data_IF_615804145508
#
_entry.id   IF_615804145508
#
_cell.length_a   1.000
_cell.length_b   1.000
_cell.length_c   1.000
_cell.angle_alpha   90.00
_cell.angle_beta   90.00
_cell.angle_gamma   90.00
#
_symmetry.space_group_name_H-M   'P 1'
#
loop_
_entity.id
_entity.type
_entity.pdbx_description
1 polymer ?
#
# COMPACT_ATOMS: atom_id res chain seq x y z
N UNK A 1 -12.50 -19.40 23.68
CA UNK A 1 -11.58 -18.04 24.27
C UNK A 1 -12.36 -16.51 23.57
N UNK A 2 -13.03 -15.88 24.17
CA UNK A 2 -14.07 -14.46 23.58
C UNK A 2 -14.19 -14.02 24.89
N UNK A 3 -13.25 -12.97 25.12
CA UNK A 3 -13.84 -12.40 26.47
C UNK A 3 -12.35 -11.19 26.73
N UNK A 4 -11.28 -11.05 26.26
CA UNK A 4 -10.12 -9.88 26.01
C UNK A 4 -9.77 -9.17 25.77
N UNK A 5 -10.37 -8.20 24.54
CA UNK A 5 -9.68 -7.50 23.83
C UNK A 5 -10.84 -5.68 24.00
N UNK A 6 -10.01 -5.65 25.10
CA UNK A 6 -10.25 -3.73 25.61
C UNK A 6 -10.05 -2.71 24.18
N UNK A 7 -11.46 -2.38 24.02
CA UNK A 7 -11.40 -1.16 22.85
C UNK A 7 -10.49 -0.89 21.46
N UNK A 8 -11.53 -1.15 20.10
CA UNK A 8 -11.57 -0.40 19.09
C UNK A 8 -10.18 -0.53 18.17
N UNK A 9 -9.61 -2.31 17.80
CA UNK A 9 -8.93 -2.81 17.31
C UNK A 9 -9.73 -3.03 15.87
N UNK A 10 -9.33 -2.59 14.59
CA UNK A 10 -9.81 -2.73 13.63
C UNK A 10 -8.94 -4.24 12.91
N UNK A 11 -10.08 -5.24 12.93
CA UNK A 11 -9.16 -6.59 12.29
C UNK A 11 -9.55 -6.51 10.90
N UNK A 12 -8.89 -6.97 9.93
CA UNK A 12 -9.14 -6.43 8.26
C UNK A 12 -8.39 -8.25 8.10
N UNK A 13 -9.78 -8.67 7.34
CA UNK A 13 -9.64 -10.13 6.94
C UNK A 13 -8.77 -10.02 5.43
N UNK A 14 -7.24 -10.65 4.76
CA UNK A 14 -7.39 -10.75 3.76
C UNK A 14 -7.05 -11.79 3.28
N UNK A 15 -7.28 -12.12 1.64
CA UNK A 15 -6.66 -13.51 1.34
C UNK A 15 -5.16 -13.63 1.07
N UNK A 16 -4.79 -14.76 1.76
CA UNK A 16 -3.41 -14.82 1.06
C UNK A 16 -3.39 -15.01 -0.23
N UNK A 17 -1.80 -14.51 -1.06
CA UNK A 17 -1.11 -15.18 -2.29
C UNK A 17 -0.31 -15.79 -2.41
N UNK A 18 0.22 -16.18 -3.30
CA UNK A 18 1.71 -16.55 -3.70
C UNK A 18 2.16 -15.19 -4.66
N UNK A 19 1.48 -14.67 -5.01
CA UNK A 19 1.65 -13.77 -6.20
C UNK A 19 2.06 -12.67 -5.51
N UNK A 20 2.89 -11.82 -4.90
CA UNK A 20 3.37 -10.76 -4.32
C UNK A 20 2.27 -9.75 -4.66
N UNK A 21 2.27 -9.42 -6.04
CA UNK A 21 1.44 -8.02 -6.16
C UNK A 21 0.12 -8.41 -5.83
N UNK A 22 -0.69 -9.41 -5.74
CA UNK A 22 -1.55 -9.83 -5.49
C UNK A 22 -2.00 -9.60 -4.09
N UNK A 23 -1.05 -10.16 -3.25
CA UNK A 23 -0.78 -9.92 -2.16
C UNK A 23 -0.67 -8.53 -1.50
N UNK A 24 -0.21 -7.51 -1.90
CA UNK A 24 0.29 -6.40 -1.54
C UNK A 24 -0.78 -5.56 -1.67
N UNK A 25 -1.46 -6.24 -2.87
CA UNK A 25 -2.86 -5.06 -3.18
C UNK A 25 -4.19 -5.51 -2.36
N UNK A 26 -3.95 -6.78 -1.86
CA UNK A 26 -5.07 -7.08 -0.53
C UNK A 26 -4.67 -6.93 0.70
N UNK A 27 -3.26 -6.25 1.18
CA UNK A 27 -2.85 -6.20 2.24
C UNK A 27 -3.11 -4.08 2.54
N UNK A 28 -3.42 -3.92 1.27
CA UNK A 28 -3.78 -2.35 1.38
C UNK A 28 -5.05 -2.25 1.12
N UNK A 29 -6.00 -3.32 1.22
CA UNK A 29 -7.53 -2.92 1.36
C UNK A 29 -7.61 -2.22 2.09
N UNK A 30 -8.34 -1.32 2.63
CA UNK A 30 -9.86 -1.44 1.82
C UNK A 30 -9.55 -0.18 0.39
N UNK A 31 -8.44 0.23 0.38
CA UNK A 31 -8.16 1.02 -1.08
C UNK A 31 -8.04 0.42 -1.90
N UNK A 32 -8.52 0.61 -3.50
CA UNK A 32 -8.95 0.28 -4.92
C UNK A 32 -8.17 1.22 -6.05
N UNK A 33 -8.20 0.69 -7.20
CA UNK A 33 -7.38 1.29 -7.92
C UNK A 33 -6.43 1.70 -7.89
N UNK A 34 -5.19 0.72 -7.17
CA UNK A 34 -4.45 1.14 -6.93
C UNK A 34 -3.27 -0.06 -7.99
N UNK A 35 -2.13 0.84 -8.85
CA UNK A 35 -1.34 -0.22 -9.79
C UNK A 35 0.22 -0.25 -8.87
N UNK A 36 0.34 -1.69 -8.99
CA UNK A 36 1.54 -2.24 -7.67
C UNK A 36 2.67 -2.39 -9.05
N UNK A 37 3.96 -1.93 -8.69
CA UNK A 37 5.04 -2.31 -9.23
C UNK A 37 6.17 -3.06 -8.68
N UNK A 38 6.53 -4.13 -8.70
CA UNK A 38 7.18 -5.12 -7.65
C UNK A 38 8.84 -4.61 -8.40
N UNK A 39 9.45 -4.59 -7.68
CA UNK A 39 10.92 -4.79 -7.70
C UNK A 39 11.93 -5.91 -6.73
N UNK A 40 11.76 -7.17 -7.59
CA UNK A 40 12.47 -7.68 -6.86
C UNK A 40 13.69 -7.87 -6.21
N UNK A 41 14.65 -6.90 -7.28
CA UNK A 41 16.12 -7.11 -6.76
C UNK A 41 16.20 -6.56 -5.45
N UNK A 42 15.59 -5.77 -5.17
CA UNK A 42 15.13 -4.92 -3.50
C UNK A 42 14.25 -5.48 -2.89
N UNK A 43 13.31 -6.30 -2.97
CA UNK A 43 11.92 -6.60 -2.52
C UNK A 43 11.19 -5.34 -2.17
N UNK A 44 11.09 -4.42 -3.28
CA UNK A 44 10.14 -3.05 -2.98
C UNK A 44 9.27 -2.92 -3.74
N UNK A 45 8.22 -2.42 -3.72
CA UNK A 45 6.66 -2.76 -3.97
C UNK A 45 6.17 -0.90 -4.24
N UNK A 46 6.55 -0.73 -5.66
CA UNK A 46 5.58 0.94 -5.60
C UNK A 46 4.59 0.70 -5.96
N UNK A 47 3.41 1.34 -5.55
CA UNK A 47 1.87 1.67 -5.72
C UNK A 47 1.80 3.13 -6.01
N UNK A 48 0.96 2.84 -6.98
CA UNK A 48 0.25 3.69 -7.38
C UNK A 48 -0.88 4.07 -7.25
N UNK A 49 -1.52 5.32 -6.69
CA UNK A 49 -2.96 5.47 -5.80
C UNK A 49 -3.85 6.86 -6.28
N UNK A 50 -4.62 6.49 -7.16
CA UNK A 50 -5.62 8.22 -7.13
C UNK A 50 -5.62 9.09 -5.52
N UNK A 51 -5.39 10.13 -5.56
CA UNK A 51 -5.31 10.76 -4.49
C UNK A 51 -6.29 10.71 -3.71
N UNK A 52 -7.60 10.34 -3.90
CA UNK A 52 -8.64 10.14 -3.38
C UNK A 52 -8.65 8.55 -2.57
N UNK A 53 -7.73 8.08 -2.66
CA UNK A 53 -7.69 6.68 -2.29
C UNK A 53 -5.75 6.95 -1.14
N UNK A 54 -5.25 7.41 -1.91
CA UNK A 54 -3.75 7.87 -1.62
C UNK A 54 -3.73 8.06 0.34
N UNK A 55 -4.83 8.41 1.25
CA UNK A 55 -4.93 8.53 2.35
C UNK A 55 -5.84 7.21 2.89
N UNK A 56 -6.49 6.72 2.18
CA UNK A 56 -6.72 5.32 2.64
C UNK A 56 -6.05 3.93 2.39
N UNK A 57 -5.00 4.10 1.64
CA UNK A 57 -3.94 3.44 1.30
C UNK A 57 -2.76 3.35 2.04
N UNK A 58 -2.39 4.53 2.67
CA UNK A 58 -1.24 5.52 3.63
C UNK A 58 -2.09 4.42 5.04
N UNK A 59 -3.24 4.93 5.58
CA UNK A 59 -4.27 4.66 6.98
C UNK A 59 -3.65 6.00 7.50
N UNK A 60 -4.11 6.11 9.09
CA UNK A 60 -4.14 7.20 9.65
C UNK A 60 -2.99 6.75 10.07
N UNK A 61 -1.38 7.36 10.21
CA UNK A 61 -0.29 7.81 10.36
C UNK A 61 0.60 6.63 9.94
N UNK A 62 0.33 6.31 8.50
CA UNK A 62 0.73 5.28 7.55
C UNK A 62 1.03 3.85 8.41
N UNK A 63 -0.37 3.92 9.69
CA UNK A 63 -0.37 2.61 9.74
C UNK A 63 -0.17 1.77 9.20
N UNK A 64 -1.51 1.57 7.89
CA UNK A 64 -1.86 0.62 6.74
C UNK A 64 -0.30 0.14 5.87
N UNK A 65 -0.34 1.02 5.53
CA UNK A 65 1.31 0.69 4.61
C UNK A 65 2.48 0.50 5.54
N UNK A 66 2.97 0.45 6.76
CA UNK A 66 3.46 -0.34 7.62
C UNK A 66 2.96 -1.50 7.73
N UNK A 67 1.96 -2.10 8.10
CA UNK A 67 1.12 -3.42 8.79
C UNK A 67 1.24 -4.44 7.13
N UNK A 68 0.40 -3.57 6.12
CA UNK A 68 0.97 -4.56 4.64
C UNK A 68 1.88 -4.65 4.41
N UNK A 69 3.53 -3.70 4.70
CA UNK A 69 4.81 -3.96 4.60
C UNK A 69 5.31 -5.31 5.19
N UNK A 70 4.99 -4.92 6.84
CA UNK A 70 5.63 -6.17 7.67
C UNK A 70 5.03 -7.14 7.23
N UNK A 71 3.23 -7.74 7.27
CA UNK A 71 2.97 -8.93 6.69
C UNK A 71 3.16 -9.68 5.18
N UNK A 72 3.73 -8.52 4.56
CA UNK A 72 3.83 -9.27 3.03
C UNK A 72 5.50 -9.32 3.12
N UNK A 73 6.50 -8.81 4.07
CA UNK A 73 7.61 -8.73 3.97
C UNK A 73 8.44 -7.91 2.88
N UNK A 74 7.57 -7.23 1.87
CA UNK A 74 8.19 -6.33 1.02
C UNK A 74 7.95 -4.58 1.65
N UNK A 75 8.82 -3.82 1.05
CA UNK A 75 9.38 -2.21 1.14
C UNK A 75 7.91 -1.80 0.30
N UNK A 76 6.45 -1.19 1.03
CA UNK A 76 5.86 -0.59 0.37
C UNK A 76 6.15 0.89 0.07
N UNK A 77 6.03 1.48 -1.09
CA UNK A 77 6.13 3.00 -1.14
C UNK A 77 4.81 3.37 -1.97
N UNK A 78 3.78 4.37 -1.22
CA UNK A 78 2.78 4.86 -2.03
C UNK A 78 2.86 6.22 -2.38
N UNK A 79 2.66 6.50 -3.77
CA UNK A 79 2.78 6.85 -4.47
C UNK A 79 1.11 8.09 -5.48
N UNK A 80 0.81 9.42 -5.13
CA UNK A 80 -0.53 9.43 -5.73
C UNK A 80 -0.22 9.72 -7.50
N UNK A 81 -1.13 9.04 -8.14
CA UNK A 81 -1.14 8.95 -9.51
C UNK A 81 -1.09 11.10 -9.93
N UNK A 82 -0.90 11.38 -9.06
CA UNK A 82 -1.52 13.22 -9.70
C UNK A 82 -0.62 14.05 -9.76
N UNK A 83 1.18 12.87 -9.79
CA UNK A 83 2.31 13.72 -9.99
C UNK A 83 2.69 13.45 -11.41
N UNK A 84 2.30 14.33 -12.58
CA UNK A 84 3.04 14.69 -13.87
C UNK A 84 4.25 15.20 -13.25
N UNK A 85 4.86 14.69 -13.13
CA UNK A 85 6.53 14.83 -13.02
C UNK A 85 6.56 15.67 -14.52
N UNK A 86 6.59 17.17 -14.23
CA UNK A 86 6.74 18.43 -15.47
C UNK A 86 8.47 17.80 -15.79
N UNK A 87 8.30 17.32 -16.93
CA UNK A 87 9.43 16.63 -17.76
C UNK A 87 10.07 18.34 -18.13
N UNK A 88 10.52 18.98 -16.96
CA UNK A 88 11.72 19.70 -17.96
C UNK A 88 12.84 18.97 -18.39
N UNK A 89 13.29 19.21 -19.88
CA UNK A 89 14.32 19.95 -20.64
C UNK A 89 14.05 20.81 -21.54
N UNK A 90 14.33 21.65 -21.44
CA UNK A 90 14.29 23.08 -22.66
C UNK A 90 15.11 23.80 -22.03
N UNK A 91 16.77 23.99 -21.73
CA UNK A 91 17.80 24.44 -21.78
C UNK A 91 17.33 25.04 -23.53
N UNK A 92 17.29 26.21 -23.92
CA UNK A 92 18.04 26.97 -25.19
C UNK A 92 17.90 28.57 -24.78
#
# INVERSE_FOLDING_TARGET
VIGELGNNEKVDIIQWSDDAKQFIMAALAPAKDLEVVLDEKKKSAEVLAPDDQLSLAIGRDGQNVRLAAKLTGWKIDIKGKSVPVESTPQAV
#
